data_IF_626312843262
#
_entry.id   IF_626312843262
#
_cell.length_a   1.000
_cell.length_b   1.000
_cell.length_c   1.000
_cell.angle_alpha   90.00
_cell.angle_beta   90.00
_cell.angle_gamma   90.00
#
_symmetry.space_group_name_H-M   'P 1'
#
loop_
_entity.id
_entity.type
_entity.pdbx_description
1 polymer ?
#
# COMPACT_ATOMS: atom_id res chain seq x y z
N UNK A 1 -3.44 7.23 0.35
CA UNK A 1 -3.65 8.26 -0.59
C UNK A 1 -3.02 8.65 -1.85
N UNK A 2 -2.04 9.56 -1.65
CA UNK A 2 -0.69 9.42 -2.94
C UNK A 2 -0.49 8.69 -3.77
N UNK A 3 -0.21 7.97 -3.08
CA UNK A 3 0.52 6.58 -3.51
C UNK A 3 -0.55 5.60 -4.53
N UNK A 4 -2.15 5.54 -4.52
CA UNK A 4 -3.01 5.32 -5.22
C UNK A 4 -3.22 5.75 -6.89
N UNK A 5 -2.65 7.12 -6.43
CA UNK A 5 -2.69 7.81 -7.98
C UNK A 5 -1.64 7.47 -8.78
N UNK A 6 -0.47 7.13 -8.21
CA UNK A 6 0.50 6.88 -9.46
C UNK A 6 0.22 5.86 -10.19
N UNK A 7 -0.53 4.59 -9.90
CA UNK A 7 -0.73 3.46 -11.09
C UNK A 7 -1.78 4.19 -11.44
N UNK A 8 -3.11 4.70 -11.47
CA UNK A 8 -4.04 5.39 -12.28
C UNK A 8 -3.14 6.09 -13.36
N UNK A 9 -2.36 7.05 -12.73
CA UNK A 9 -1.73 8.29 -13.40
C UNK A 9 -1.11 7.46 -14.94
N UNK A 10 -0.62 5.86 -14.41
CA UNK A 10 0.46 5.39 -15.97
C UNK A 10 -0.47 4.71 -15.88
N UNK A 11 -1.54 4.29 -15.98
CA UNK A 11 -2.73 3.63 -16.85
C UNK A 11 -3.56 4.64 -17.81
N UNK A 12 -3.39 5.50 -17.24
CA UNK A 12 -4.18 7.10 -18.32
C UNK A 12 -2.98 7.13 -19.40
N UNK A 13 -1.41 7.19 -18.75
CA UNK A 13 -0.19 7.86 -20.02
C UNK A 13 0.04 6.47 -20.70
N UNK A 14 -0.69 5.26 -20.54
CA UNK A 14 -0.81 4.14 -21.11
C UNK A 14 -1.56 4.54 -22.39
N UNK A 15 -3.08 4.82 -22.07
CA UNK A 15 -4.10 4.98 -22.54
C UNK A 15 -3.89 5.65 -23.56
N UNK A 16 -3.27 7.05 -23.42
CA UNK A 16 -3.06 8.03 -24.22
C UNK A 16 -2.19 8.14 -25.21
N UNK A 17 -1.11 6.66 -25.61
CA UNK A 17 0.07 6.61 -26.24
C UNK A 17 0.77 7.23 -26.30
N UNK A 18 1.29 7.73 -25.37
CA UNK A 18 2.40 8.27 -25.22
C UNK A 18 3.59 7.56 -24.30
N UNK A 19 4.65 7.38 -25.47
CA UNK A 19 5.62 6.53 -25.12
C UNK A 19 5.39 5.40 -23.96
N UNK A 20 4.57 4.50 -24.29
CA UNK A 20 4.89 3.55 -23.18
C UNK A 20 5.35 2.98 -21.99
N UNK A 21 7.18 2.64 -23.17
CA UNK A 21 7.83 2.53 -22.26
C UNK A 21 8.64 3.59 -20.87
N UNK A 22 8.25 4.71 -21.61
CA UNK A 22 8.77 5.92 -20.74
C UNK A 22 8.23 5.99 -19.64
N UNK A 23 6.72 6.34 -19.70
CA UNK A 23 5.63 6.26 -19.11
C UNK A 23 6.08 5.56 -17.75
N UNK A 24 6.06 4.17 -18.30
CA UNK A 24 5.88 2.89 -17.21
C UNK A 24 7.03 3.13 -16.33
N UNK A 25 8.56 3.21 -16.98
CA UNK A 25 9.76 3.41 -16.21
C UNK A 25 9.26 4.21 -15.00
N UNK A 26 9.38 6.05 -15.50
CA UNK A 26 9.25 6.59 -14.95
C UNK A 26 8.14 7.01 -13.79
N UNK A 27 7.23 6.45 -14.13
CA UNK A 27 5.83 5.99 -13.27
C UNK A 27 6.03 5.20 -11.68
N UNK A 28 6.72 4.22 -12.31
CA UNK A 28 7.38 2.97 -11.57
C UNK A 28 8.27 3.83 -10.35
N UNK A 29 8.87 4.03 -11.12
CA UNK A 29 10.12 4.84 -9.75
C UNK A 29 9.88 5.99 -9.36
N UNK A 30 8.69 6.29 -9.30
CA UNK A 30 7.71 7.58 -8.52
C UNK A 30 7.13 7.03 -7.58
N UNK A 31 6.32 5.61 -8.22
CA UNK A 31 5.65 4.77 -7.19
C UNK A 31 6.58 4.01 -6.10
N UNK A 32 7.72 3.45 -6.67
CA UNK A 32 8.94 2.71 -5.64
C UNK A 32 9.31 4.08 -4.64
N UNK A 33 9.09 4.90 -5.10
CA UNK A 33 9.72 6.29 -4.05
C UNK A 33 8.71 6.31 -2.82
N UNK A 34 7.60 6.73 -3.39
CA UNK A 34 6.41 6.69 -2.53
C UNK A 34 5.95 5.59 -1.91
N UNK A 35 6.29 4.38 -2.36
CA UNK A 35 5.69 3.34 -1.75
C UNK A 35 6.75 2.82 -0.58
N UNK A 36 7.88 3.75 -0.52
CA UNK A 36 9.39 3.24 -0.11
C UNK A 36 9.05 3.94 1.32
N UNK A 37 8.67 5.07 1.49
CA UNK A 37 8.08 6.22 2.24
C UNK A 37 6.95 5.12 3.32
N UNK A 38 5.94 4.39 2.65
CA UNK A 38 4.67 3.96 2.93
C UNK A 38 4.88 2.70 4.19
N UNK A 39 6.10 1.67 3.47
CA UNK A 39 6.42 0.78 4.15
C UNK A 39 7.53 1.16 5.32
N UNK A 40 7.81 2.30 5.11
CA UNK A 40 8.64 2.19 6.20
C UNK A 40 8.05 2.81 7.64
N UNK A 41 7.36 4.27 7.27
CA UNK A 41 6.06 4.42 8.41
C UNK A 41 5.38 3.07 8.76
N UNK A 42 5.02 2.46 8.10
CA UNK A 42 4.38 1.15 8.40
C UNK A 42 4.85 0.45 9.65
N UNK A 43 6.11 0.06 9.20
CA UNK A 43 7.11 -0.94 9.91
C UNK A 43 7.35 -0.55 11.49
N UNK A 44 7.55 1.15 11.00
CA UNK A 44 8.03 1.85 12.47
C UNK A 44 7.24 2.12 13.24
N UNK A 45 5.47 2.11 12.63
CA UNK A 45 4.52 2.52 13.76
C UNK A 45 4.17 1.16 14.18
N UNK A 46 4.41 -0.41 13.84
CA UNK A 46 3.99 -1.67 14.93
C UNK A 46 4.82 -1.37 15.82
N UNK A 47 6.32 -1.57 15.55
CA UNK A 47 7.53 -1.30 16.56
C UNK A 47 7.16 -0.08 17.82
N UNK A 48 6.79 1.11 17.75
CA UNK A 48 6.46 1.88 18.23
C UNK A 48 5.46 1.66 19.00
N UNK A 49 4.26 0.74 18.60
CA UNK A 49 2.68 0.63 19.32
C UNK A 49 2.92 -0.49 20.25
N UNK A 50 4.08 -1.47 20.00
CA UNK A 50 4.67 -2.88 20.68
C UNK A 50 4.38 -2.28 22.36
N UNK A 51 3.42 -2.56 22.99
CA UNK A 51 3.82 -2.90 24.56
C UNK A 51 4.27 -4.11 25.11
N UNK A 52 5.06 -4.44 25.74
CA UNK A 52 5.80 -5.25 26.22
C UNK A 52 5.21 -6.84 26.41
N UNK A 53 3.88 -6.55 26.77
CA UNK A 53 2.75 -7.83 26.91
C UNK A 53 2.28 -8.10 25.95
N UNK A 54 3.00 -9.11 24.22
CA UNK A 54 2.37 -9.28 23.48
C UNK A 54 3.01 -9.57 21.74
N UNK A 55 4.00 -8.47 22.08
CA UNK A 55 4.99 -7.98 20.83
C UNK A 55 4.94 -8.91 18.91
N UNK A 56 5.07 -10.19 20.05
CA UNK A 56 5.66 -11.38 18.52
C UNK A 56 4.16 -11.75 18.21
N UNK A 57 3.54 -11.64 19.02
CA UNK A 57 1.86 -12.15 18.24
C UNK A 57 1.50 -11.13 17.65
N UNK A 58 1.44 -10.11 17.79
CA UNK A 58 0.80 -8.10 16.66
C UNK A 58 2.08 -8.22 15.28
N UNK A 59 3.14 -8.48 15.62
CA UNK A 59 4.07 -8.61 14.57
C UNK A 59 3.98 -9.85 13.86
N UNK A 60 3.47 -10.85 14.23
CA UNK A 60 3.48 -12.49 13.85
C UNK A 60 2.34 -11.99 12.59
N UNK A 61 1.24 -11.41 13.17
CA UNK A 61 -0.63 -10.89 12.18
C UNK A 61 0.03 -10.26 11.11
N UNK A 62 1.19 -8.85 10.98
CA UNK A 62 1.27 -8.48 10.57
C UNK A 62 2.54 -9.12 9.28
N UNK A 63 3.13 -9.77 9.59
CA UNK A 63 4.25 -10.35 8.44
C UNK A 63 3.25 -11.37 7.44
N UNK A 64 2.33 -12.03 8.46
CA UNK A 64 1.68 -12.81 8.03
C UNK A 64 0.69 -11.99 6.67
N UNK A 65 -0.16 -11.21 7.49
CA UNK A 65 -0.85 -9.65 6.26
C UNK A 65 0.03 -9.37 4.66
N UNK A 66 1.50 -9.37 5.31
CA UNK A 66 2.14 -8.46 4.42
C UNK A 66 2.43 -9.39 3.15
N UNK A 67 2.57 -10.92 3.75
CA UNK A 67 2.68 -12.03 3.08
C UNK A 67 1.97 -12.06 2.05
N UNK A 68 0.22 -12.26 2.85
CA UNK A 68 -0.89 -12.82 1.96
C UNK A 68 -0.90 -11.71 0.83
N UNK A 69 -1.03 -10.18 1.16
CA UNK A 69 -0.93 -8.99 0.34
C UNK A 69 -0.02 -9.74 -0.38
N UNK A 70 1.43 -9.83 -0.72
CA UNK A 70 2.03 -10.04 -2.15
C UNK A 70 1.95 -11.39 -2.26
N UNK A 71 1.69 -12.14 -2.09
CA UNK A 71 0.89 -13.34 -2.72
C UNK A 71 -0.24 -13.27 -3.46
N UNK A 72 -1.30 -13.33 -2.84
CA UNK A 72 -2.91 -12.67 -3.69
C UNK A 72 -2.38 -11.75 -4.62
N UNK A 73 -1.69 -10.54 -4.60
CA UNK A 73 -1.37 -9.21 -5.43
C UNK A 73 -0.48 -10.68 -6.80
N UNK A 74 0.64 -11.02 -6.90
CA UNK A 74 1.45 -11.77 -7.59
C UNK A 74 0.53 -12.53 -8.38
N UNK A 75 -0.43 -13.71 -7.89
CA UNK A 75 -1.08 -14.01 -8.48
C UNK A 75 -2.41 -13.74 -9.35
N UNK A 76 -3.12 -12.78 -8.56
CA UNK A 76 -4.05 -11.96 -9.00
C UNK A 76 -3.71 -11.23 -10.70
N UNK A 77 -2.32 -10.51 -10.26
CA UNK A 77 -1.80 -10.03 -11.56
C UNK A 77 -1.65 -10.74 -12.98
N UNK A 78 -0.54 -11.98 -12.48
CA UNK A 78 -0.46 -12.95 -13.22
C UNK A 78 -1.98 -13.20 -14.39
N UNK A 79 -2.88 -13.64 -13.12
CA UNK A 79 -3.92 -14.12 -13.92
C UNK A 79 -4.59 -12.96 -14.74
N UNK A 80 -4.73 -11.50 -14.23
CA UNK A 80 -5.22 -10.32 -14.94
C UNK A 80 -4.25 -10.28 -16.09
N UNK A 81 -3.33 -10.35 -16.03
CA UNK A 81 -2.26 -10.02 -16.87
C UNK A 81 -2.63 -10.91 -18.06
N UNK A 82 -2.71 -12.16 -18.37
CA UNK A 82 -2.49 -13.10 -19.60
C UNK A 82 -4.20 -13.27 -20.32
N UNK A 83 -5.09 -12.23 -19.60
CA UNK A 83 -6.20 -12.14 -19.61
C UNK A 83 -6.45 -10.50 -20.16
N UNK A 84 -6.31 -9.59 -19.89
CA UNK A 84 -6.53 -8.07 -19.95
C UNK A 84 -5.42 -7.36 -20.17
N UNK A 85 -4.37 -7.80 -19.95
CA UNK A 85 -2.75 -6.65 -20.02
C UNK A 85 -2.42 -6.61 -18.80
N UNK A 86 -1.29 -5.14 -19.46
CA UNK A 86 -0.81 -4.23 -18.06
C UNK A 86 -1.57 -3.08 -17.58
N UNK A 87 -2.61 -3.05 -18.49
CA UNK A 87 -3.17 -1.84 -17.89
C UNK A 87 -4.11 -1.90 -16.71
N UNK A 88 -4.98 -3.09 -17.42
CA UNK A 88 -5.83 -3.77 -16.17
C UNK A 88 -5.51 -3.70 -14.88
N UNK A 89 -4.00 -4.54 -15.16
CA UNK A 89 -2.97 -4.92 -13.51
C UNK A 89 -2.66 -3.84 -12.82
N UNK A 90 -2.85 -2.17 -13.63
CA UNK A 90 -2.70 -0.91 -12.92
C UNK A 90 -3.61 -0.31 -12.21
N UNK A 91 -4.83 -0.76 -12.70
CA UNK A 91 -6.31 -0.42 -12.25
C UNK A 91 -6.63 -1.12 -11.00
N UNK A 92 -6.76 -2.45 -11.53
CA UNK A 92 -6.76 -3.24 -10.18
C UNK A 92 -5.64 -2.65 -8.83
N UNK A 93 -4.81 -2.67 -9.16
CA UNK A 93 -3.53 -2.23 -8.20
C UNK A 93 -4.09 -0.84 -7.46
N UNK A 94 -4.22 0.21 -8.68
CA UNK A 94 -4.31 1.61 -7.87
C UNK A 94 -5.98 1.12 -6.85
N UNK A 95 -6.79 0.85 -7.17
CA UNK A 95 -7.96 0.27 -6.75
C UNK A 95 -7.88 -0.42 -5.22
N UNK A 96 -6.75 -1.61 -5.32
CA UNK A 96 -6.79 -2.00 -3.83
C UNK A 96 -5.76 -0.82 -3.04
N UNK A 97 -5.05 0.04 -3.53
CA UNK A 97 -4.51 0.39 -2.58
C UNK A 97 -5.53 1.54 -2.12
N UNK A 98 -6.23 2.26 -3.02
CA UNK A 98 -7.19 2.91 -2.31
C UNK A 98 -8.08 2.86 -1.80
N UNK A 99 -8.56 1.61 -1.90
CA UNK A 99 -9.61 0.57 -0.49
C UNK A 99 -8.45 0.66 0.52
N UNK A 100 -7.47 0.57 0.48
CA UNK A 100 -6.64 0.20 1.57
C UNK A 100 -6.28 2.14 2.83
N UNK A 101 -6.31 2.61 1.61
CA UNK A 101 -6.00 4.19 2.49
C UNK A 101 -7.29 4.35 3.05
N UNK A 102 -8.76 4.48 2.21
CA UNK A 102 -9.80 4.09 2.76
C UNK A 102 -10.22 3.74 3.88
N UNK A 103 -9.71 2.39 4.74
CA UNK A 103 -9.58 1.62 5.45
C UNK A 103 -8.83 1.98 6.69
N UNK A 104 -7.76 2.51 6.13
CA UNK A 104 -6.69 3.49 7.35
C UNK A 104 -7.20 4.56 7.31
N UNK A 105 -7.99 5.18 6.86
CA UNK A 105 -8.81 6.72 7.46
C UNK A 105 -10.26 6.75 7.75
N UNK A 106 -10.79 5.51 8.25
CA UNK A 106 -11.84 4.50 8.74
C UNK A 106 -11.24 4.08 10.02
N UNK A 107 -10.56 3.90 10.17
CA UNK A 107 -9.85 3.37 11.46
C UNK A 107 -10.07 4.35 12.75
N UNK A 108 -10.59 3.90 14.07
CA UNK A 108 -10.81 5.53 14.74
C UNK A 108 -8.86 5.73 15.36
N UNK A 109 -9.18 6.97 15.51
CA UNK A 109 -7.90 6.96 16.44
C UNK A 109 -7.98 6.84 18.03
N UNK A 110 -6.94 6.12 18.60
CA UNK A 110 -6.26 5.89 19.27
C UNK A 110 -5.94 6.97 19.63
N UNK A 111 -6.58 7.93 20.91
CA UNK A 111 -6.11 9.16 21.14
C UNK A 111 -5.91 8.20 23.01
N UNK A 112 -5.26 7.83 23.02
CA UNK A 112 -4.84 7.58 24.61
C UNK A 112 -3.38 7.92 24.82
N UNK A 113 -2.92 9.11 25.71
CA UNK A 113 -4.16 9.73 26.41
C UNK A 113 -3.27 10.52 27.66
N UNK A 114 -2.64 11.37 26.99
CA UNK A 114 -2.40 12.98 28.22
C UNK A 114 -3.23 13.34 28.64
N UNK A 115 -3.96 12.98 29.93
CA UNK A 115 -4.52 13.81 31.10
C UNK A 115 -3.84 12.94 32.20
N UNK A 116 -3.63 14.07 33.13
CA UNK A 116 -2.77 13.90 34.50
C UNK A 116 -3.41 13.80 35.39
N UNK A 117 -2.51 13.29 36.33
CA UNK A 117 -2.83 13.74 38.24
C UNK A 117 -1.15 14.01 38.35
N UNK A 118 -0.92 14.48 39.22
CA UNK A 118 -1.08 16.37 40.08
C UNK A 118 -1.85 15.48 40.70
N UNK A 119 -2.02 13.81 41.76
CA UNK A 119 -2.54 13.50 42.41
C UNK A 119 -0.66 12.71 43.71
#
# INVERSE_FOLDING_TARGET
>A
MVLSLVPAAIAIAMSVGTAIGLSLVVGLLVFGALFAVNSALHSFLIVSYANDDGVSLDVGFYYMANAMGRLLGTVLSGWVFQNWGLAYCLWISSALIGISAVVSLLLPRHAGGESGLLQ
#
